data_IF_782276849570
#
_entry.id   IF_782276849570
#
_cell.length_a   1.000
_cell.length_b   1.000
_cell.length_c   1.000
_cell.angle_alpha   90.00
_cell.angle_beta   90.00
_cell.angle_gamma   90.00
#
_symmetry.space_group_name_H-M   'P 1'
#
loop_
_entity.id
_entity.type
_entity.pdbx_description
1 polymer ?
#
# COMPACT_ATOMS: atom_id res chain seq x y z
N UNK A 1 -8.22 -10.95 -9.82
CA UNK A 1 -9.12 -11.83 -11.01
C UNK A 1 -10.33 -11.60 -10.31
N UNK A 2 -11.48 -12.43 -10.64
CA UNK A 2 -13.21 -11.92 -9.91
C UNK A 2 -13.10 -11.54 -8.47
N UNK A 3 -12.35 -12.64 -8.28
CA UNK A 3 -12.58 -12.80 -6.19
C UNK A 3 -11.73 -11.71 -5.94
N UNK A 4 -11.11 -11.24 -6.43
CA UNK A 4 -10.47 -9.34 -5.95
C UNK A 4 -11.00 -8.54 -5.37
N UNK A 5 -12.27 -8.28 -5.97
CA UNK A 5 -13.01 -7.52 -5.13
C UNK A 5 -14.06 -8.03 -3.72
N UNK A 6 -13.64 -9.28 -3.24
CA UNK A 6 -13.62 -9.77 -2.09
C UNK A 6 -12.43 -9.07 -1.16
N UNK A 7 -12.88 -8.37 0.37
CA UNK A 7 -11.56 -7.81 0.89
C UNK A 7 -11.11 -8.65 1.44
N UNK A 8 -11.60 -9.51 2.05
CA UNK A 8 -11.28 -10.27 3.21
C UNK A 8 -11.45 -12.12 2.66
N UNK A 9 -11.28 -12.18 1.07
CA UNK A 9 -11.69 -13.42 0.13
C UNK A 9 -10.29 -14.03 0.87
N UNK A 10 -10.79 -15.56 1.04
CA UNK A 10 -10.62 -16.59 1.38
C UNK A 10 -10.81 -17.94 0.44
N UNK A 11 -9.32 -18.51 -0.67
CA UNK A 11 -9.77 -19.14 -0.89
C UNK A 11 -10.19 -20.72 -0.43
N UNK A 12 -11.34 -21.54 -0.77
CA UNK A 12 -11.53 -22.75 -0.72
C UNK A 12 -11.82 -23.62 -1.70
N UNK A 13 -11.04 -25.20 -1.18
CA UNK A 13 -10.97 -26.46 -1.57
C UNK A 13 -12.11 -26.32 -2.55
N UNK A 14 -11.76 -26.38 -4.29
CA UNK A 14 -13.35 -26.94 -4.86
C UNK A 14 -13.60 -25.08 -5.09
N UNK A 15 -13.69 -24.29 -4.45
CA UNK A 15 -14.10 -22.57 -5.20
C UNK A 15 -12.79 -21.60 -5.80
N UNK A 16 -11.59 -22.30 -5.72
CA UNK A 16 -10.30 -21.47 -6.09
C UNK A 16 -10.17 -22.01 -7.63
N UNK A 17 -9.59 -21.00 -8.21
CA UNK A 17 -9.40 -21.26 -9.97
C UNK A 17 -7.50 -21.04 -9.80
N UNK A 18 -6.94 -21.92 -10.83
CA UNK A 18 -5.87 -21.36 -10.65
C UNK A 18 -4.75 -20.36 -11.69
N UNK A 19 -3.74 -19.56 -10.69
CA UNK A 19 -3.54 -18.64 -11.62
C UNK A 19 -2.84 -19.16 -12.94
N UNK A 20 -3.06 -17.60 -13.73
CA UNK A 20 -2.86 -17.81 -15.23
C UNK A 20 -1.72 -16.46 -15.51
N UNK A 21 -1.42 -16.51 -16.91
CA UNK A 21 -0.45 -15.40 -17.44
C UNK A 21 -1.90 -14.27 -17.77
N UNK A 22 -1.77 -13.16 -17.18
CA UNK A 22 -2.53 -11.84 -17.68
C UNK A 22 -2.99 -12.02 -15.81
N UNK A 23 -2.74 -12.36 -15.07
CA UNK A 23 -4.40 -12.28 -13.88
C UNK A 23 -3.38 -11.37 -13.11
N UNK A 24 -4.72 -10.66 -12.62
CA UNK A 24 -3.90 -9.64 -11.59
C UNK A 24 -4.48 -10.66 -9.97
N UNK A 25 -3.08 -10.44 -9.47
CA UNK A 25 -3.50 -11.08 -8.11
C UNK A 25 -2.91 -9.77 -7.19
N UNK A 26 -4.23 -9.92 -6.10
CA UNK A 26 -3.87 -9.09 -4.76
C UNK A 26 -3.30 -10.05 -3.88
N UNK A 27 -2.48 -10.08 -3.30
CA UNK A 27 -1.64 -11.00 -1.99
C UNK A 27 -1.66 -9.75 -0.62
N UNK A 28 -2.14 -9.97 0.21
CA UNK A 28 -2.10 -9.30 1.29
C UNK A 28 -1.71 -10.78 2.13
N UNK A 29 -1.04 -10.48 3.32
CA UNK A 29 0.03 -11.10 4.08
C UNK A 29 0.45 -10.41 5.23
N UNK A 30 0.54 -11.20 6.08
CA UNK A 30 0.58 -10.51 7.54
C UNK A 30 1.60 -11.70 8.88
N UNK A 31 2.54 -11.86 9.33
CA UNK A 31 3.10 -11.90 10.34
C UNK A 31 3.21 -12.05 11.66
N UNK A 32 3.02 -12.23 12.58
CA UNK A 32 3.42 -11.89 14.80
C UNK A 32 5.06 -12.39 14.31
N UNK A 33 5.55 -11.38 15.18
CA UNK A 33 7.14 -11.61 15.46
C UNK A 33 7.52 -11.10 17.18
N UNK A 34 8.55 -11.59 17.29
CA UNK A 34 8.90 -11.20 19.05
C UNK A 34 9.09 -9.73 18.88
N UNK A 35 9.57 -9.26 17.78
CA UNK A 35 9.95 -8.01 17.68
C UNK A 35 8.94 -6.77 17.11
N UNK A 36 7.42 -7.52 16.45
CA UNK A 36 6.68 -6.63 15.90
C UNK A 36 5.67 -7.46 15.33
N UNK A 37 4.64 -7.13 14.43
CA UNK A 37 3.81 -7.94 13.71
C UNK A 37 4.36 -7.09 11.98
N UNK A 38 4.12 -7.64 11.28
CA UNK A 38 4.04 -7.19 9.31
C UNK A 38 2.49 -7.34 9.03
N UNK A 39 2.61 -6.23 7.94
CA UNK A 39 0.79 -6.02 6.79
C UNK A 39 1.59 -5.76 6.14
N UNK A 40 0.89 -6.38 4.94
CA UNK A 40 1.11 -5.78 3.71
C UNK A 40 0.65 -6.58 2.55
N UNK A 41 0.27 -5.30 1.31
CA UNK A 41 -0.80 -5.69 0.92
C UNK A 41 0.12 -5.42 -0.89
N UNK A 42 -0.13 -6.61 -1.99
CA UNK A 42 0.53 -6.23 -3.25
C UNK A 42 -0.40 -6.47 -4.25
N UNK A 43 -0.84 -5.94 -5.59
CA UNK A 43 -1.34 -6.01 -6.12
C UNK A 43 -0.14 -6.35 -7.65
N UNK A 44 -0.50 -7.92 -7.83
CA UNK A 44 0.82 -8.26 -9.21
C UNK A 44 0.27 -8.64 -10.38
N UNK A 45 0.79 -8.36 -11.25
CA UNK A 45 0.79 -8.96 -12.89
C UNK A 45 1.13 -10.25 -12.91
N UNK A 46 0.68 -11.22 -13.06
CA UNK A 46 1.93 -12.71 -13.25
C UNK A 46 1.32 -12.78 -14.81
N UNK A 47 2.69 -13.38 -14.69
CA UNK A 47 3.49 -13.86 -16.15
C UNK A 47 3.73 -12.25 -17.15
N UNK A 48 3.82 -12.38 -18.15
CA UNK A 48 4.54 -11.71 -19.31
C UNK A 48 3.15 -10.90 -20.23
N UNK A 49 2.28 -11.03 -19.98
CA UNK A 49 0.80 -10.27 -20.76
C UNK A 49 0.78 -9.12 -20.68
N UNK A 50 0.27 -8.27 -21.33
CA UNK A 50 0.36 -7.13 -21.40
C UNK A 50 -0.84 -6.86 -20.30
N UNK A 51 -0.49 -5.58 -19.11
CA UNK A 51 -1.88 -5.87 -18.21
C UNK A 51 -3.27 -4.65 -19.10
N UNK A 52 -4.44 -4.80 -18.83
CA UNK A 52 -5.88 -3.92 -19.37
C UNK A 52 -5.62 -2.23 -18.92
N UNK A 53 -5.74 -1.64 -19.85
CA UNK A 53 -5.43 -0.15 -19.68
C UNK A 53 -6.16 0.33 -18.30
N UNK A 54 -7.37 -0.02 -18.44
CA UNK A 54 -8.65 0.80 -16.95
C UNK A 54 -7.85 0.25 -15.76
N UNK A 55 -6.95 -1.09 -15.66
CA UNK A 55 -5.84 -1.99 -14.65
C UNK A 55 -5.09 -1.09 -13.84
N UNK A 56 -4.34 -0.66 -14.96
CA UNK A 56 -3.12 0.48 -14.91
C UNK A 56 -3.79 1.68 -14.19
N UNK A 57 -4.53 2.22 -15.01
CA UNK A 57 -5.12 3.55 -14.40
C UNK A 57 -5.71 3.45 -13.68
N UNK A 58 -6.71 2.47 -12.64
CA UNK A 58 -7.36 2.29 -11.24
C UNK A 58 -5.61 1.95 -9.88
N UNK A 59 -4.44 1.21 -11.13
CA UNK A 59 -3.63 0.98 -9.66
C UNK A 59 -2.77 2.50 -9.44
N UNK A 60 -2.69 3.02 -10.45
CA UNK A 60 -2.05 4.32 -10.51
C UNK A 60 -2.65 5.35 -9.43
N UNK A 61 -3.78 5.51 -9.50
CA UNK A 61 -4.98 6.32 -8.99
C UNK A 61 -4.42 5.58 -7.42
N UNK A 62 -4.20 4.30 -7.42
CA UNK A 62 -5.07 3.89 -5.20
C UNK A 62 -3.30 3.88 -5.18
N UNK A 63 -1.95 3.49 -6.18
CA UNK A 63 -0.34 4.54 -5.59
C UNK A 63 -0.52 5.71 -5.22
N UNK A 64 -1.29 6.99 -5.97
CA UNK A 64 -1.23 8.00 -5.67
C UNK A 64 -1.72 8.58 -4.19
N UNK A 65 -2.69 7.98 -3.70
CA UNK A 65 -3.70 7.97 -2.61
C UNK A 65 -2.50 7.34 -1.56
N UNK A 66 -1.88 6.25 -1.95
CA UNK A 66 -0.74 5.70 -0.66
C UNK A 66 0.44 6.22 -0.71
N UNK A 67 0.85 7.08 -2.14
CA UNK A 67 1.85 8.52 -1.69
C UNK A 67 1.18 9.21 -0.93
N UNK A 68 0.38 9.94 -1.53
CA UNK A 68 -0.10 11.21 -0.62
C UNK A 68 0.12 11.10 0.83
N UNK A 69 -0.75 9.86 1.56
CA UNK A 69 -0.72 9.36 2.80
C UNK A 69 0.35 9.06 3.36
N UNK A 70 1.87 8.62 2.62
CA UNK A 70 2.63 8.03 3.51
C UNK A 70 3.47 9.55 3.46
N UNK A 71 3.54 10.67 2.07
CA UNK A 71 4.26 11.88 2.50
C UNK A 71 3.37 13.11 3.29
N UNK A 72 2.09 12.36 3.89
CA UNK A 72 1.39 13.83 4.52
C UNK A 72 2.48 14.23 5.45
N UNK A 73 2.19 15.49 5.93
CA UNK A 73 3.01 16.58 6.88
C UNK A 73 1.47 17.21 7.56
N UNK A 74 1.43 16.62 9.29
CA UNK A 74 0.22 16.95 9.26
C UNK A 74 0.69 17.73 10.36
N UNK A 75 -0.70 18.75 11.64
CA UNK A 75 -0.76 19.43 12.51
C UNK A 75 -0.71 18.13 13.62
N UNK A 76 0.18 18.37 15.06
CA UNK A 76 -0.16 17.18 16.37
C UNK A 76 -1.79 17.49 17.00
N UNK A 77 -2.65 16.73 16.75
CA UNK A 77 -3.80 16.66 17.19
C UNK A 77 -4.88 16.01 15.84
N UNK A 78 -4.09 16.30 14.69
CA UNK A 78 -4.91 15.75 13.44
C UNK A 78 -5.41 14.34 14.06
N UNK A 79 -6.59 13.84 13.59
CA UNK A 79 -7.63 12.82 13.41
C UNK A 79 -6.91 11.67 12.77
N UNK A 80 -7.25 10.57 12.34
CA UNK A 80 -7.26 9.53 11.00
C UNK A 80 -8.53 10.06 10.09
N UNK A 81 -9.31 10.60 10.65
CA UNK A 81 -10.78 10.88 10.33
C UNK A 81 -10.19 12.37 8.78
N UNK A 82 -9.01 12.98 9.08
CA UNK A 82 -8.31 14.04 8.23
C UNK A 82 -7.78 13.52 7.38
N UNK A 83 -6.98 12.45 7.86
CA UNK A 83 -5.69 11.78 7.01
C UNK A 83 -6.57 10.85 5.63
N UNK A 84 -7.65 10.16 6.03
CA UNK A 84 -8.04 9.26 5.53
C UNK A 84 -8.61 9.97 3.93
N UNK A 85 -8.94 11.29 4.07
CA UNK A 85 -9.18 12.17 2.85
C UNK A 85 -7.79 12.72 1.84
N UNK A 86 -6.97 12.60 2.77
CA UNK A 86 -5.26 12.63 2.00
C UNK A 86 -4.94 11.33 0.77
N UNK A 87 -5.27 10.19 1.38
CA UNK A 87 -5.46 9.02 0.62
C UNK A 87 -6.28 8.95 -0.69
N UNK A 88 -7.69 9.65 0.07
CA UNK A 88 -8.64 9.24 -0.77
C UNK A 88 -8.84 10.13 -1.82
N UNK A 89 -8.32 11.61 -1.68
CA UNK A 89 -8.17 12.70 -2.78
C UNK A 89 -7.86 12.52 -4.50
N UNK A 90 -6.55 11.43 -4.78
CA UNK A 90 -6.28 10.56 -6.06
C UNK A 90 -7.22 10.02 -6.49
N UNK A 91 -8.00 9.33 -5.83
CA UNK A 91 -9.12 8.59 -6.32
C UNK A 91 -10.27 8.85 -6.54
N UNK A 92 -10.78 9.71 -5.59
CA UNK A 92 -12.08 10.67 -6.00
C UNK A 92 -11.68 11.68 -7.15
N UNK A 93 -10.59 12.12 -7.59
CA UNK A 93 -10.79 13.12 -8.49
C UNK A 93 -10.52 12.14 -10.05
N UNK A 94 -10.14 10.92 -9.97
CA UNK A 94 -10.66 9.94 -11.11
C UNK A 94 -11.92 9.54 -10.83
N UNK A 95 -13.02 9.51 -10.41
CA UNK A 95 -14.21 8.66 -10.31
C UNK A 95 -13.78 7.37 -9.48
N UNK A 96 -13.08 7.02 -8.54
CA UNK A 96 -12.87 5.89 -8.00
C UNK A 96 -12.97 6.25 -6.32
N UNK A 97 -13.13 4.95 -5.79
CA UNK A 97 -13.67 4.66 -4.20
C UNK A 97 -13.32 3.32 -3.91
N UNK A 98 -13.00 3.33 -2.28
CA UNK A 98 -13.00 2.54 -1.31
C UNK A 98 -13.98 1.91 -0.64
N UNK A 99 -14.40 1.11 -0.01
CA UNK A 99 -15.54 1.26 0.86
C UNK A 99 -15.01 0.80 2.44
N UNK A 100 -13.85 0.54 2.92
CA UNK A 100 -12.90 0.32 3.93
C UNK A 100 -12.11 1.52 4.71
N UNK A 101 -11.42 1.44 5.52
CA UNK A 101 -10.89 2.23 6.11
C UNK A 101 -9.39 2.25 5.20
N UNK A 102 -8.89 3.24 5.35
CA UNK A 102 -7.60 3.40 4.49
C UNK A 102 -6.08 3.15 5.54
N UNK A 103 -6.32 2.48 6.81
CA UNK A 103 -5.29 2.13 7.73
C UNK A 103 -6.14 2.06 9.11
N UNK A 104 -5.26 1.26 9.79
CA UNK A 104 -6.11 0.81 11.57
C UNK A 104 -4.33 1.19 11.68
N UNK A 105 -4.50 1.14 13.28
CA UNK A 105 -3.81 0.68 14.21
C UNK A 105 -2.77 -0.70 13.96
N UNK A 106 -1.60 -0.80 13.96
CA UNK A 106 -1.18 -1.97 14.05
C UNK A 106 -0.50 -2.49 15.45
N UNK A 107 -1.17 -3.81 16.16
CA UNK A 107 -0.75 -4.38 18.01
C UNK A 107 0.53 -5.38 17.23
N UNK A 108 1.53 -4.96 18.45
CA UNK A 108 3.07 -5.70 18.50
C UNK A 108 2.71 -7.38 19.06
N UNK A 109 1.64 -7.76 19.55
CA UNK A 109 1.53 -9.30 20.14
C UNK A 109 0.10 -9.82 20.11
N UNK A 110 -0.63 -8.73 19.75
CA UNK A 110 -2.31 -9.46 20.26
C UNK A 110 -2.75 -9.49 18.87
N UNK A 111 -3.19 -7.98 18.11
CA UNK A 111 -3.73 -8.50 16.71
C UNK A 111 -3.22 -6.91 15.87
N UNK A 112 -2.74 -7.68 14.62
CA UNK A 112 -3.12 -6.83 13.15
C UNK A 112 -3.96 -5.56 13.36
N UNK A 113 -4.85 -5.57 13.61
CA UNK A 113 -5.91 -4.97 13.75
C UNK A 113 -6.27 -4.33 14.82
N UNK A 114 -4.95 -3.51 15.81
CA UNK A 114 -5.32 -2.96 16.89
C UNK A 114 -5.47 -1.38 17.22
N UNK A 115 -6.80 -0.88 17.85
CA UNK A 115 -7.39 -0.01 18.11
C UNK A 115 -6.00 0.95 19.24
N UNK A 116 -6.90 2.19 19.56
CA UNK A 116 -7.73 2.83 19.24
C UNK A 116 -7.25 3.57 17.71
N UNK A 117 -6.00 3.82 17.01
CA UNK A 117 -5.71 4.97 16.47
C UNK A 117 -6.48 3.94 15.36
N UNK A 118 -7.46 4.75 13.99
CA UNK A 118 -7.63 4.16 12.33
C UNK A 118 -7.67 4.90 11.14
N UNK A 119 -7.27 5.46 10.18
CA UNK A 119 -7.29 5.88 9.28
C UNK A 119 -8.05 5.56 8.54
N UNK A 120 -9.75 6.44 9.05
CA UNK A 120 -11.00 6.27 8.16
C UNK A 120 -11.69 7.09 8.26
N UNK A 121 -13.33 7.23 7.84
CA UNK A 121 -14.03 8.04 8.04
C UNK A 121 -14.70 8.43 9.10
N UNK A 122 -14.16 7.02 10.16
CA UNK A 122 -14.28 7.23 11.49
C UNK A 122 -13.80 7.63 12.75
N UNK A 123 -11.85 7.41 11.72
CA UNK A 123 -11.02 7.77 13.01
C UNK A 123 -10.83 8.91 13.78
N UNK A 124 -11.30 9.23 14.75
CA UNK A 124 -11.73 10.26 15.72
C UNK A 124 -10.53 10.44 16.65
N UNK A 125 -9.16 9.27 16.64
CA UNK A 125 -8.35 9.44 17.32
C UNK A 125 -7.08 10.55 17.13
N UNK A 126 -6.33 10.90 17.39
CA UNK A 126 -5.55 11.69 17.26
C UNK A 126 -4.61 10.79 16.59
N UNK A 127 -3.61 11.02 16.04
CA UNK A 127 -2.48 10.13 15.51
C UNK A 127 -1.26 10.83 15.93
N UNK A 128 -0.66 10.32 16.87
CA UNK A 128 0.66 10.71 17.87
C UNK A 128 1.81 9.65 17.21
N UNK A 129 2.97 10.64 17.83
CA UNK A 129 4.36 9.95 17.39
C UNK A 129 4.38 8.95 18.50
N UNK A 130 5.15 7.70 17.71
CA UNK A 130 5.29 6.31 17.81
C UNK A 130 4.25 4.90 17.53
N UNK A 131 2.98 6.33 16.78
CA UNK A 131 2.21 4.69 16.41
C UNK A 131 2.16 3.92 14.94
N UNK A 132 2.55 3.21 15.05
CA UNK A 132 1.99 2.35 14.19
C UNK A 132 1.27 1.81 13.39
N UNK A 133 0.89 2.38 12.00
CA UNK A 133 -0.51 2.50 11.36
C UNK A 133 -0.33 1.51 9.77
N UNK A 134 -1.39 0.70 9.38
CA UNK A 134 -1.36 0.42 7.57
C UNK A 134 -1.56 2.16 6.90
N UNK A 135 -1.43 1.74 5.77
CA UNK A 135 -1.52 2.49 5.13
C UNK A 135 -2.31 1.72 3.39
N UNK A 136 -3.13 1.54 3.51
CA UNK A 136 -3.47 0.53 2.62
C UNK A 136 -5.18 0.70 1.80
N UNK A 137 -5.23 2.09 0.93
CA UNK A 137 -6.30 2.15 0.07
C UNK A 137 -6.19 1.25 -1.10
N UNK A 138 -7.34 1.38 -1.48
CA UNK A 138 -7.53 0.25 -2.63
C UNK A 138 -8.63 0.54 -3.34
N UNK A 139 -8.74 -0.54 -4.48
CA UNK A 139 -9.93 -0.08 -5.24
C UNK A 139 -10.55 -0.91 -6.21
N UNK A 140 -11.62 -1.92 -6.25
CA UNK A 140 -12.38 -3.17 -6.30
C UNK A 140 -13.49 -3.01 -7.17
N UNK A 141 -13.74 -3.72 -8.36
CA UNK A 141 -14.40 -3.24 -9.70
C UNK A 141 -15.08 -5.52 -9.01
N UNK A 142 -16.61 -5.31 -8.93
CA UNK A 142 -16.69 -6.76 -9.32
C UNK A 142 -16.88 -7.19 -9.86
N UNK A 143 -16.36 -8.47 -9.92
CA UNK A 143 -16.50 -9.74 -10.90
C UNK A 143 -15.55 -9.13 -12.36
N UNK A 144 -14.54 -7.84 -11.50
CA UNK A 144 -12.86 -8.36 -12.81
C UNK A 144 -12.18 -8.22 -11.69
N UNK A 145 -11.37 -7.07 -11.10
CA UNK A 145 -10.60 -7.39 -10.37
C UNK A 145 -10.40 -6.56 -8.51
N UNK A 146 -9.71 -6.78 -7.97
CA UNK A 146 -9.31 -6.19 -6.47
C UNK A 146 -7.58 -5.64 -7.11
N UNK A 147 -7.80 -4.27 -6.75
CA UNK A 147 -6.62 -3.37 -6.09
C UNK A 147 -6.06 -2.93 -4.89
N UNK A 148 -5.01 -3.14 -3.74
CA UNK A 148 -5.03 -2.86 -2.45
C UNK A 148 -3.39 -2.67 -2.71
N UNK A 149 -2.82 -1.21 -2.16
CA UNK A 149 -1.35 -1.63 -2.10
C UNK A 149 -1.10 -1.13 -0.65
N UNK A 150 -0.11 -1.64 0.14
CA UNK A 150 -0.47 -1.43 1.53
C UNK A 150 0.93 -1.68 2.23
N UNK A 151 1.49 -0.65 2.89
CA UNK A 151 2.92 -0.34 3.48
C UNK A 151 2.30 -0.38 5.08
N UNK A 152 2.69 -0.48 6.02
CA UNK A 152 2.82 0.10 7.48
C UNK A 152 3.99 1.19 7.15
N UNK A 153 2.93 2.01 8.32
CA UNK A 153 3.62 3.55 8.93
C UNK A 153 4.13 3.71 9.86
N UNK A 154 5.30 4.24 10.37
CA UNK A 154 5.24 4.87 11.57
C UNK A 154 4.82 6.30 11.60
N UNK A 155 4.06 6.92 13.01
CA UNK A 155 4.20 8.38 12.64
C UNK A 155 5.65 8.65 13.91
N UNK A 156 6.18 10.19 13.70
CA UNK A 156 7.25 10.49 14.10
C UNK A 156 6.75 12.09 14.28
N UNK A 157 7.76 13.07 14.85
CA UNK A 157 7.58 14.21 14.72
C UNK A 157 8.27 14.53 13.29
N UNK A 158 7.79 15.58 12.83
CA UNK A 158 8.27 16.17 12.16
C UNK A 158 9.84 17.27 12.54
N UNK A 159 10.52 17.58 11.46
CA UNK A 159 11.46 18.70 11.80
C UNK A 159 10.71 19.53 12.13
N UNK A 160 9.44 20.69 11.47
CA UNK A 160 9.12 21.67 11.58
C UNK A 160 8.27 21.29 13.25
N UNK A 161 7.92 21.96 14.42
CA UNK A 161 7.42 21.91 15.86
C UNK A 161 6.03 22.25 15.29
N UNK A 162 5.50 21.37 16.43
CA UNK A 162 4.08 20.77 16.16
C UNK A 162 3.30 20.01 14.80
N UNK A 163 4.20 19.32 14.20
CA UNK A 163 3.64 18.49 12.76
C UNK A 163 4.42 17.03 13.24
N UNK A 164 3.76 16.27 12.55
CA UNK A 164 3.66 14.91 12.27
C UNK A 164 4.29 14.39 11.21
N UNK A 165 5.05 13.48 10.69
CA UNK A 165 4.87 12.94 9.24
C UNK A 165 5.19 11.77 9.52
N UNK A 166 5.44 10.87 8.52
CA UNK A 166 5.24 9.15 8.56
C UNK A 166 6.40 8.80 8.07
N UNK A 167 7.51 7.23 8.82
CA UNK A 167 8.21 6.84 8.12
C UNK A 167 7.66 5.53 7.63
N UNK A 168 8.03 5.36 6.27
CA UNK A 168 7.22 4.11 5.32
C UNK A 168 8.42 2.69 6.49
N UNK A 169 8.03 1.45 6.65
CA UNK A 169 8.22 0.56 7.89
C UNK A 169 8.57 -0.59 6.50
N UNK A 170 7.64 -1.22 5.49
CA UNK A 170 7.21 -1.86 5.21
C UNK A 170 8.10 -1.56 3.75
N UNK A 171 9.58 -3.29 3.30
CA UNK A 171 10.35 -2.46 1.86
C UNK A 171 10.29 -3.80 1.20
N UNK A 172 9.28 -3.47 0.27
CA UNK A 172 8.41 -4.55 -0.80
C UNK A 172 8.35 -3.93 -2.12
N UNK A 173 8.86 -4.08 -3.30
CA UNK A 173 8.27 -3.26 -4.49
C UNK A 173 7.18 -3.15 -5.21
N UNK A 174 6.16 -2.32 -5.65
CA UNK A 174 5.38 -2.23 -6.10
C UNK A 174 5.58 -2.52 -7.65
N UNK A 175 4.27 -3.07 -8.56
CA UNK A 175 4.73 -3.68 -9.60
C UNK A 175 5.04 -2.64 -10.37
N UNK A 176 5.79 -2.31 -10.99
CA UNK A 176 6.03 -1.14 -12.32
C UNK A 176 5.48 -1.25 -13.54
N UNK A 177 4.97 -2.75 -13.84
CA UNK A 177 4.21 -3.05 -15.43
C UNK A 177 2.99 -2.43 -14.98
N UNK A 178 2.15 -2.24 -13.83
CA UNK A 178 0.67 -1.99 -13.43
C UNK A 178 0.96 -0.26 -13.20
N UNK A 179 2.20 0.39 -13.59
CA UNK A 179 2.08 2.16 -13.26
C UNK A 179 1.95 2.47 -14.45
N UNK A 180 1.00 3.25 -14.61
CA UNK A 180 0.69 4.41 -15.90
C UNK A 180 2.35 6.12 -15.25
N UNK A 181 2.78 5.93 -15.59
CA UNK A 181 4.11 7.18 -15.23
C UNK A 181 3.54 8.06 -16.39
N UNK A 182 2.84 8.68 -17.18
CA UNK A 182 2.24 10.01 -16.69
C UNK A 182 1.11 10.15 -16.60
N UNK A 183 0.44 9.48 -15.44
CA UNK A 183 -0.41 9.84 -14.44
C UNK A 183 0.22 10.45 -13.36
N UNK A 184 1.88 10.10 -13.12
CA UNK A 184 2.13 10.72 -11.94
C UNK A 184 3.03 11.91 -12.17
N UNK A 185 2.56 12.88 -10.38
CA UNK A 185 3.61 14.13 -10.87
C UNK A 185 5.16 13.82 -10.54
N UNK A 186 6.11 14.61 -10.83
CA UNK A 186 7.30 14.62 -10.64
C UNK A 186 7.45 13.85 -9.50
N UNK A 187 7.14 14.84 -8.05
CA UNK A 187 7.55 14.26 -6.62
C UNK A 187 6.85 12.75 -6.50
N UNK A 188 5.69 12.42 -6.68
CA UNK A 188 5.20 11.02 -6.84
C UNK A 188 5.65 10.18 -7.48
N UNK A 189 6.40 10.48 -8.75
CA UNK A 189 7.87 9.26 -9.20
C UNK A 189 8.52 9.92 -8.30
N UNK A 190 9.70 10.41 -8.37
CA UNK A 190 10.89 10.84 -7.34
C UNK A 190 10.39 9.52 -5.74
N UNK A 191 9.55 9.78 -5.67
CA UNK A 191 9.17 9.77 -4.13
C UNK A 191 9.18 7.92 -4.50
N UNK A 192 8.34 7.66 -5.56
CA UNK A 192 8.49 5.95 -5.56
C UNK A 192 10.18 5.76 -5.90
N UNK A 193 10.75 6.30 -6.68
CA UNK A 193 11.90 5.76 -7.26
C UNK A 193 12.98 5.70 -6.05
N UNK A 194 12.77 6.43 -4.80
CA UNK A 194 13.45 6.71 -4.11
C UNK A 194 13.13 5.53 -2.58
N UNK A 195 11.70 4.87 -2.84
CA UNK A 195 11.50 4.02 -2.37
C UNK A 195 11.89 2.78 -2.56
N UNK A 196 11.95 2.40 -3.93
CA UNK A 196 12.17 1.45 -4.67
C UNK A 196 14.31 1.27 -4.73
N UNK A 197 14.63 2.09 -4.93
CA UNK A 197 16.06 2.24 -4.36
C UNK A 197 16.46 2.27 -2.80
N UNK A 198 15.53 2.33 -1.85
CA UNK A 198 15.72 1.61 -0.37
C UNK A 198 15.49 0.77 -0.14
N UNK A 199 14.32 -0.13 -0.69
CA UNK A 199 13.87 -1.28 -0.74
C UNK A 199 15.29 -2.52 -1.43
N UNK A 200 15.60 -1.96 -2.57
CA UNK A 200 17.15 -2.29 -3.62
C UNK A 200 18.10 -2.28 -1.99
N UNK A 201 18.52 -1.36 -1.60
CA UNK A 201 19.81 -1.02 -0.77
C UNK A 201 19.15 -2.05 0.33
N UNK A 202 18.79 -1.67 0.64
CA UNK A 202 18.30 -2.78 2.50
C UNK A 202 18.03 -4.26 1.80
N UNK A 203 17.11 -4.83 1.17
CA UNK A 203 17.06 -6.04 1.17
C UNK A 203 18.38 -6.66 -0.07
N UNK A 204 18.49 -6.19 -0.89
CA UNK A 204 19.72 -6.78 -1.49
C UNK A 204 20.59 -8.15 -1.22
N UNK A 205 21.43 -7.42 0.09
CA UNK A 205 22.45 -7.53 0.76
C UNK A 205 22.09 -8.87 1.85
N UNK A 206 20.88 -9.27 1.87
CA UNK A 206 19.94 -10.09 2.86
C UNK A 206 19.92 -11.72 1.68
N UNK A 207 19.25 -11.23 0.35
CA UNK A 207 18.85 -12.28 -0.19
C UNK A 207 20.28 -12.97 -1.20
N UNK A 208 19.68 -14.32 -1.08
CA UNK A 208 20.08 -14.77 -2.18
C UNK A 208 20.51 -14.33 -4.07
N UNK A 209 21.44 -14.82 -4.70
CA UNK A 209 21.71 -13.91 -6.23
C UNK A 209 20.69 -13.73 -7.09
N UNK A 210 19.75 -15.09 -6.91
CA UNK A 210 18.52 -14.98 -8.08
C UNK A 210 17.66 -14.31 -7.83
N UNK A 211 16.87 -13.83 -6.22
CA UNK A 211 16.24 -12.35 -6.18
C UNK A 211 16.86 -11.72 -5.94
N UNK A 212 17.96 -11.53 -5.74
CA UNK A 212 18.88 -9.78 -6.51
C UNK A 212 18.55 -9.42 -7.30
N UNK A 213 19.08 -10.09 -8.76
CA UNK A 213 18.68 -10.15 -9.68
C UNK A 213 17.43 -9.67 -9.99
N UNK A 214 16.11 -10.24 -9.55
CA UNK A 214 14.41 -10.11 -9.66
C UNK A 214 14.63 -8.62 -9.19
N UNK A 215 14.86 -8.38 -8.39
CA UNK A 215 14.69 -7.41 -6.26
C UNK A 215 15.16 -6.12 -7.56
N UNK A 216 16.73 -6.30 -8.13
CA UNK A 216 16.93 -5.07 -9.26
C UNK A 216 16.70 -4.40 -10.38
N UNK A 217 15.80 -5.79 -11.08
CA UNK A 217 14.72 -5.44 -11.94
C UNK A 217 13.45 -5.20 -11.62
N UNK A 218 12.55 -5.36 -10.65
CA UNK A 218 11.55 -4.88 -9.95
C UNK A 218 11.97 -3.23 -8.78
N UNK A 219 13.22 -2.89 -8.77
CA UNK A 219 13.10 -1.66 -8.20
C UNK A 219 13.76 -0.62 -9.04
N UNK A 220 14.23 -1.04 -10.56
CA UNK A 220 14.44 0.22 -11.22
C UNK A 220 13.96 1.39 -11.70
N UNK A 221 14.31 2.77 -11.88
CA UNK A 221 13.30 3.54 -11.81
C UNK A 221 12.28 3.38 -12.88
N UNK A 222 11.42 4.40 -13.22
CA UNK A 222 10.24 4.31 -13.88
C UNK A 222 10.57 5.52 -15.00
#
# INVERSE_FOLDING_TARGET
GPNGAIVHYRAIAGADRRLADGDILLLDSGGHYRSGTTDITRTLLLGDAAPAADVKDAFTHVLRGHIALATAHFETGATGQQLDGIARAPLWAAGLQFAHGTGHGVGHVLSVHEGPASISKRGSVPIEAGMVLSNEPGYYLPGHYGIRLENLIAARPAADNGFICFDTLTLCPFDRRLIRADLLSASERGWLDDYHHTVLTVLSPLLPNDCQRWLSHACAPL
#
